data_IF_282899056707
#
_entry.id   IF_282899056707
#
_cell.length_a   1.000
_cell.length_b   1.000
_cell.length_c   1.000
_cell.angle_alpha   90.00
_cell.angle_beta   90.00
_cell.angle_gamma   90.00
#
_symmetry.space_group_name_H-M   'P 1'
#
loop_
_entity.id
_entity.type
_entity.pdbx_description
1 polymer ?
#
# COMPACT_ATOMS: atom_id res chain seq x y z
N UNK A 1 -22.19 2.80 -26.40
CA UNK A 1 -21.28 2.06 -25.64
C UNK A 1 -20.88 0.69 -25.29
N UNK A 2 -19.61 -0.17 -25.39
CA UNK A 2 -19.60 -1.08 -26.25
C UNK A 2 -18.61 -1.80 -24.79
N UNK A 3 -18.96 -1.83 -23.93
CA UNK A 3 -18.56 -2.36 -22.22
C UNK A 3 -17.16 -3.67 -23.41
N UNK A 4 -15.90 -3.48 -22.27
CA UNK A 4 -15.03 -4.84 -23.07
C UNK A 4 -16.17 -6.25 -22.88
N UNK A 5 -15.94 -7.58 -23.34
CA UNK A 5 -16.95 -7.91 -23.12
C UNK A 5 -15.98 -9.09 -22.56
N UNK A 6 -16.99 -10.17 -21.45
CA UNK A 6 -16.05 -11.01 -20.54
C UNK A 6 -14.68 -12.29 -20.94
N UNK A 7 -15.24 -12.27 -22.40
CA UNK A 7 -14.56 -12.81 -23.39
C UNK A 7 -13.01 -12.27 -23.73
N UNK A 8 -12.84 -11.03 -23.98
CA UNK A 8 -12.01 -10.31 -24.42
C UNK A 8 -11.51 -9.84 -23.38
N UNK A 9 -11.41 -10.06 -22.14
CA UNK A 9 -10.78 -9.64 -21.07
C UNK A 9 -10.38 -10.58 -20.50
N UNK A 10 -10.56 -12.16 -20.66
CA UNK A 10 -10.01 -13.66 -20.27
C UNK A 10 -8.67 -13.42 -21.74
N UNK A 11 -9.17 -13.15 -22.46
CA UNK A 11 -7.76 -13.13 -23.66
C UNK A 11 -6.74 -12.11 -23.63
N UNK A 12 -7.16 -11.35 -22.98
CA UNK A 12 -6.26 -10.02 -22.53
C UNK A 12 -5.08 -10.45 -21.36
N UNK A 13 -5.71 -11.59 -20.49
CA UNK A 13 -5.27 -12.06 -19.73
C UNK A 13 -4.98 -12.65 -19.57
N UNK A 14 -5.03 -14.06 -20.69
CA UNK A 14 -3.92 -14.80 -20.79
C UNK A 14 -2.76 -14.46 -21.71
N UNK A 15 -2.54 -12.93 -22.43
CA UNK A 15 -1.65 -12.40 -23.04
C UNK A 15 -0.48 -11.97 -22.17
N UNK A 16 -0.97 -12.09 -21.08
CA UNK A 16 0.23 -11.79 -20.36
C UNK A 16 0.31 -12.92 -18.97
N UNK A 17 -0.09 -13.96 -19.17
CA UNK A 17 0.26 -15.16 -18.45
C UNK A 17 1.56 -16.05 -18.62
N UNK A 18 2.68 -16.68 -18.42
CA UNK A 18 3.57 -17.32 -18.53
C UNK A 18 3.81 -18.36 -17.85
N UNK A 19 3.49 -19.93 -18.39
CA UNK A 19 3.89 -20.92 -17.49
C UNK A 19 4.60 -20.80 -16.03
N UNK A 20 6.17 -20.50 -16.73
CA UNK A 20 7.53 -20.66 -15.73
C UNK A 20 7.22 -18.87 -14.60
N UNK A 21 6.11 -18.32 -14.90
CA UNK A 21 5.74 -16.88 -13.96
C UNK A 21 6.21 -16.97 -12.54
N UNK A 22 6.65 -16.01 -12.35
CA UNK A 22 6.95 -15.84 -10.40
C UNK A 22 5.93 -15.89 -9.80
N UNK A 23 5.24 -14.67 -10.87
CA UNK A 23 3.65 -13.65 -9.75
C UNK A 23 2.64 -14.21 -10.33
N UNK A 24 1.80 -14.59 -9.37
CA UNK A 24 0.26 -15.23 -9.45
C UNK A 24 -0.49 -13.99 -8.52
N UNK A 25 -2.05 -13.99 -8.96
CA UNK A 25 -2.66 -13.52 -8.32
C UNK A 25 -3.23 -13.91 -7.31
N UNK A 26 -3.54 -13.37 -6.11
CA UNK A 26 -4.42 -13.96 -5.00
C UNK A 26 -5.41 -12.59 -4.74
N UNK A 27 -6.42 -13.09 -3.93
CA UNK A 27 -7.34 -12.25 -2.96
C UNK A 27 -6.33 -11.72 -1.47
N UNK A 28 -6.24 -10.24 -1.70
CA UNK A 28 -5.41 -10.25 -0.29
C UNK A 28 -6.11 -10.76 0.79
N UNK A 29 -7.54 -10.61 1.18
CA UNK A 29 -7.99 -11.25 2.08
C UNK A 29 -8.04 -12.26 2.43
N UNK A 30 -8.57 -13.73 1.23
CA UNK A 30 -8.52 -15.02 1.93
C UNK A 30 -6.91 -15.85 1.42
N UNK A 31 -6.26 -15.29 0.50
CA UNK A 31 -5.32 -15.89 -0.36
C UNK A 31 -5.92 -16.80 -1.70
N UNK A 32 -7.03 -16.70 -1.91
CA UNK A 32 -8.22 -17.78 -2.66
C UNK A 32 -7.35 -17.08 -4.01
N UNK A 33 -7.28 -17.77 -5.10
CA UNK A 33 -6.83 -17.37 -6.59
C UNK A 33 -8.18 -16.96 -7.19
N UNK A 34 -8.77 -15.72 -7.61
CA UNK A 34 -9.64 -14.99 -8.08
C UNK A 34 -9.81 -15.70 -9.67
N UNK A 35 -11.00 -15.95 -9.68
CA UNK A 35 -11.56 -16.30 -11.24
C UNK A 35 -11.48 -14.73 -11.69
N UNK A 36 -11.15 -14.48 -13.31
CA UNK A 36 -10.52 -15.57 -14.02
C UNK A 36 -9.04 -15.65 -13.87
N UNK A 37 -7.93 -15.31 -13.04
CA UNK A 37 -7.09 -15.98 -12.91
C UNK A 37 -6.74 -17.07 -12.79
N UNK A 38 -7.44 -17.58 -11.51
CA UNK A 38 -6.69 -19.03 -11.14
C UNK A 38 -5.78 -19.40 -10.85
N UNK A 39 -5.48 -20.41 -11.91
CA UNK A 39 -3.38 -20.90 -11.41
C UNK A 39 -2.58 -20.20 -12.20
N UNK A 40 -2.81 -19.53 -13.35
CA UNK A 40 -1.63 -18.45 -13.94
C UNK A 40 -1.04 -17.64 -13.24
N UNK A 41 0.41 -17.79 -14.00
CA UNK A 41 1.13 -17.09 -13.56
C UNK A 41 1.90 -16.27 -14.52
N UNK A 42 2.58 -15.26 -13.95
CA UNK A 42 2.69 -14.01 -14.33
C UNK A 42 4.27 -13.88 -14.65
N UNK A 43 5.31 -13.27 -15.52
CA UNK A 43 6.79 -13.31 -15.57
C UNK A 43 7.36 -12.46 -14.92
N UNK A 44 6.56 -11.60 -14.92
CA UNK A 44 7.43 -10.30 -13.98
C UNK A 44 6.35 -9.26 -13.43
N UNK A 45 6.17 -8.58 -12.55
CA UNK A 45 5.25 -7.58 -11.97
C UNK A 45 4.23 -6.69 -12.46
N UNK A 46 4.87 -5.94 -13.82
CA UNK A 46 4.18 -5.32 -14.53
C UNK A 46 3.12 -5.62 -15.08
N UNK A 47 3.36 -7.83 -15.79
CA UNK A 47 2.29 -8.17 -16.64
C UNK A 47 1.49 -8.77 -15.24
N UNK A 48 1.36 -8.76 -14.11
CA UNK A 48 0.78 -9.12 -12.92
C UNK A 48 0.15 -8.29 -12.71
N UNK A 49 0.55 -7.07 -12.42
CA UNK A 49 -0.39 -5.87 -12.25
C UNK A 49 -0.96 -5.86 -13.05
N UNK A 50 -0.87 -5.41 -14.41
CA UNK A 50 -2.08 -5.26 -15.26
C UNK A 50 -2.84 -6.70 -15.58
N UNK A 51 -2.31 -7.70 -15.22
CA UNK A 51 -3.61 -8.62 -14.73
C UNK A 51 -3.92 -8.68 -13.79
N UNK A 52 -3.57 -7.82 -12.78
CA UNK A 52 -4.72 -7.50 -11.43
C UNK A 52 -5.76 -6.54 -11.92
N UNK A 53 -5.85 -5.52 -12.32
CA UNK A 53 -6.60 -4.82 -13.32
C UNK A 53 -7.88 -5.60 -13.93
N UNK A 54 -7.07 -6.03 -14.80
CA UNK A 54 -8.18 -7.24 -15.76
C UNK A 54 -8.68 -8.22 -14.84
N UNK A 55 -8.44 -8.61 -13.96
CA UNK A 55 -9.10 -9.41 -13.37
C UNK A 55 -10.36 -8.61 -12.69
N UNK A 56 -9.94 -7.64 -11.79
CA UNK A 56 -11.42 -6.09 -11.16
C UNK A 56 -12.18 -6.38 -12.38
N UNK A 57 -11.56 -5.80 -13.06
CA UNK A 57 -12.94 -5.08 -14.51
C UNK A 57 -13.31 -6.42 -14.86
N UNK A 58 -12.92 -7.60 -15.01
CA UNK A 58 -13.86 -9.06 -15.20
C UNK A 58 -14.74 -9.25 -13.90
N UNK A 59 -14.56 -8.91 -12.58
CA UNK A 59 -15.63 -8.76 -11.46
C UNK A 59 -16.69 -8.09 -11.54
N UNK A 60 -16.06 -6.81 -11.79
CA UNK A 60 -16.88 -5.93 -12.01
C UNK A 60 -18.21 -5.67 -13.01
N UNK A 61 -17.49 -6.39 -14.48
CA UNK A 61 -18.38 -6.74 -15.33
C UNK A 61 -19.28 -8.19 -14.89
N UNK A 62 -18.96 -9.09 -14.77
CA UNK A 62 -19.73 -9.84 -14.12
C UNK A 62 -20.93 -9.30 -12.49
N UNK A 63 -20.60 -8.44 -11.58
CA UNK A 63 -21.98 -8.03 -10.97
C UNK A 63 -22.94 -7.47 -11.76
N UNK A 64 -22.47 -7.16 -12.45
CA UNK A 64 -24.06 -6.23 -13.64
C UNK A 64 -24.60 -7.82 -13.66
N UNK A 65 -24.33 -9.09 -13.68
CA UNK A 65 -25.05 -10.31 -13.93
C UNK A 65 -25.61 -11.04 -12.86
N UNK A 66 -24.62 -11.02 -11.63
CA UNK A 66 -24.43 -11.73 -10.53
C UNK A 66 -23.85 -10.81 -9.51
N UNK A 67 -25.34 -9.68 -8.84
CA UNK A 67 -24.46 -8.55 -7.80
C UNK A 67 -24.43 -9.43 -6.10
N UNK A 68 -24.53 -10.89 -5.74
CA UNK A 68 -23.99 -11.61 -5.09
C UNK A 68 -22.55 -11.87 -5.19
N UNK A 69 -21.90 -11.83 -5.98
CA UNK A 69 -20.63 -12.12 -6.82
C UNK A 69 -19.40 -11.57 -5.05
N UNK A 70 -18.72 -12.20 -4.94
CA UNK A 70 -17.64 -11.59 -3.73
C UNK A 70 -16.93 -11.23 -3.78
N UNK A 71 -16.72 -9.73 -3.45
CA UNK A 71 -15.56 -9.31 -3.54
C UNK A 71 -14.29 -9.55 -3.24
N UNK A 72 -13.34 -9.31 -4.28
CA UNK A 72 -11.80 -10.01 -3.90
C UNK A 72 -10.86 -8.91 -4.82
N UNK A 73 -10.07 -8.55 -3.38
CA UNK A 73 -9.08 -7.29 -3.49
C UNK A 73 -8.11 -8.29 -4.33
N UNK A 74 -7.77 -7.95 -5.53
CA UNK A 74 -6.77 -8.17 -6.62
C UNK A 74 -5.26 -7.99 -6.05
N UNK A 75 -4.50 -8.78 -5.66
CA UNK A 75 -2.77 -8.25 -5.34
C UNK A 75 -2.01 -9.13 -6.04
N UNK A 76 -0.73 -9.03 -6.21
CA UNK A 76 0.36 -9.70 -6.80
C UNK A 76 1.12 -10.29 -5.86
N UNK A 77 1.39 -11.53 -6.14
CA UNK A 77 2.37 -12.55 -4.75
C UNK A 77 3.41 -13.17 -5.91
N UNK A 78 4.33 -12.67 -5.53
CA UNK A 78 6.21 -13.35 -6.01
C UNK A 78 5.90 -14.70 -5.29
N UNK A 79 6.25 -15.87 -5.29
CA UNK A 79 6.92 -17.28 -5.28
C UNK A 79 8.24 -16.68 -4.60
N UNK A 80 8.67 -17.36 -3.42
CA UNK A 80 9.94 -17.10 -2.70
C UNK A 80 11.01 -17.77 -3.74
N UNK A 81 12.16 -16.78 -4.00
CA UNK A 81 12.92 -17.03 -4.79
C UNK A 81 13.69 -18.21 -4.02
N UNK A 82 14.03 -19.21 -5.06
CA UNK A 82 15.49 -20.36 -4.44
C UNK A 82 16.88 -19.93 -3.56
N UNK A 83 16.82 -20.19 -2.84
CA UNK A 83 18.32 -19.55 -1.61
C UNK A 83 19.59 -19.41 -2.10
N UNK A 84 19.63 -19.59 -3.11
CA UNK A 84 21.24 -19.48 -4.05
C UNK A 84 21.53 -17.85 -5.00
N UNK A 85 20.55 -17.28 -4.76
CA UNK A 85 20.87 -16.30 -5.86
C UNK A 85 20.85 -14.64 -4.88
N UNK A 86 21.23 -14.51 -3.60
CA UNK A 86 21.29 -13.24 -2.77
C UNK A 86 22.60 -13.07 -2.59
N UNK A 87 23.69 -13.33 -3.11
CA UNK A 87 24.72 -12.56 -3.46
C UNK A 87 25.28 -11.89 -4.20
N UNK A 88 25.03 -10.41 -3.98
CA UNK A 88 26.00 -9.36 -4.50
C UNK A 88 25.56 -8.01 -4.43
N UNK A 89 26.41 -7.25 -4.01
CA UNK A 89 25.76 -5.77 -3.89
C UNK A 89 25.25 -5.69 -2.91
N UNK A 90 25.59 -4.81 -1.78
CA UNK A 90 24.73 -4.06 -0.95
C UNK A 90 24.09 -2.81 -1.40
N UNK A 91 23.03 -3.03 -1.13
CA UNK A 91 22.02 -1.76 -2.01
C UNK A 91 22.20 -0.39 -0.87
N UNK A 92 23.04 0.62 -1.77
CA UNK A 92 22.95 1.74 -1.26
C UNK A 92 21.27 2.18 -0.60
N UNK A 93 21.58 2.62 1.03
CA UNK A 93 20.66 3.45 1.11
C UNK A 93 19.66 3.98 0.49
N UNK A 94 18.30 3.84 0.15
CA UNK A 94 17.79 5.00 -0.64
C UNK A 94 17.82 6.21 -0.46
N UNK A 95 17.77 7.11 -1.10
CA UNK A 95 17.59 8.60 -0.48
C UNK A 95 15.85 9.01 -0.15
N UNK A 96 15.70 9.85 0.56
CA UNK A 96 14.41 10.63 1.11
C UNK A 96 13.40 10.80 -0.23
N UNK A 97 14.43 10.90 -1.16
CA UNK A 97 13.58 11.56 -2.51
C UNK A 97 13.20 9.97 -3.15
N UNK A 98 14.00 9.56 -3.21
CA UNK A 98 13.73 8.03 -4.22
C UNK A 98 13.07 7.61 -3.29
N UNK A 99 12.62 7.25 -2.33
CA UNK A 99 11.59 6.51 -1.06
C UNK A 99 10.06 7.33 -1.63
N UNK A 100 10.10 8.01 -1.22
CA UNK A 100 8.83 8.96 -1.27
C UNK A 100 8.85 8.68 -2.27
N UNK A 101 9.17 9.17 -3.53
CA UNK A 101 8.53 9.11 -5.07
C UNK A 101 8.43 7.74 -4.99
N UNK A 102 9.30 6.47 -4.86
CA UNK A 102 8.72 4.87 -4.57
C UNK A 102 7.14 5.16 -4.04
N UNK A 103 7.08 5.80 -2.40
CA UNK A 103 5.70 5.58 -2.23
C UNK A 103 4.42 6.23 -2.75
N UNK A 104 5.04 7.50 -3.35
CA UNK A 104 4.47 8.11 -4.19
C UNK A 104 3.18 7.42 -5.24
N UNK A 105 4.67 7.18 -6.14
CA UNK A 105 3.99 6.55 -7.40
C UNK A 105 3.15 5.18 -7.23
N UNK A 106 3.64 4.42 -6.07
CA UNK A 106 2.72 3.13 -6.09
C UNK A 106 1.42 3.73 -5.76
N UNK A 107 0.95 4.70 -4.85
CA UNK A 107 -0.49 5.00 -4.77
C UNK A 107 -1.05 5.66 -5.53
N UNK A 108 -0.25 6.50 -6.21
CA UNK A 108 -0.97 7.44 -7.76
C UNK A 108 -0.84 6.06 -8.69
N UNK A 109 -0.74 5.14 -9.26
CA UNK A 109 -0.26 4.23 -9.85
C UNK A 109 -2.22 3.15 -9.91
N UNK A 110 -2.34 3.04 -8.40
CA UNK A 110 -3.17 2.10 -7.27
C UNK A 110 -4.67 3.38 -8.10
N UNK A 111 -4.52 4.81 -7.74
CA UNK A 111 -5.48 5.81 -7.48
C UNK A 111 -5.99 5.30 -9.29
N UNK A 112 -4.88 5.89 -10.45
CA UNK A 112 -5.44 5.77 -11.65
C UNK A 112 -5.62 4.44 -12.36
N UNK A 113 -5.51 3.45 -11.74
CA UNK A 113 -5.55 2.23 -12.18
C UNK A 113 -7.29 1.98 -11.41
N UNK A 114 -7.02 1.93 -10.02
CA UNK A 114 -8.34 1.46 -9.26
C UNK A 114 -9.37 2.28 -9.51
N UNK A 115 -9.75 2.88 -10.42
CA UNK A 115 -11.51 3.73 -10.02
C UNK A 115 -11.33 4.87 -9.64
N UNK A 116 -10.15 5.55 -9.16
CA UNK A 116 -10.53 6.22 -7.48
C UNK A 116 -10.45 7.74 -8.29
N UNK A 117 -10.84 7.97 -9.25
CA UNK A 117 -10.84 9.04 -10.16
C UNK A 117 -10.75 10.15 -9.93
N UNK A 118 -11.76 10.60 -8.58
CA UNK A 118 -12.00 11.72 -7.86
C UNK A 118 -10.83 12.26 -6.95
N UNK A 119 -10.11 10.72 -6.63
CA UNK A 119 -9.36 11.11 -5.65
C UNK A 119 -8.18 11.47 -6.53
N UNK A 120 -7.34 10.46 -7.63
CA UNK A 120 -6.53 10.79 -8.22
C UNK A 120 -6.28 11.90 -8.78
N UNK A 121 -7.35 12.85 -8.92
CA UNK A 121 -7.29 14.22 -9.74
C UNK A 121 -7.38 15.15 -8.17
N UNK A 122 -8.13 15.03 -7.10
CA UNK A 122 -7.73 15.97 -5.97
C UNK A 122 -6.17 15.37 -5.38
N UNK A 123 -5.64 14.63 -5.65
CA UNK A 123 -4.48 14.36 -5.63
C UNK A 123 -3.61 15.49 -6.45
N UNK A 124 -3.43 15.18 -7.63
CA UNK A 124 -3.30 16.36 -8.30
C UNK A 124 -3.59 17.67 -8.44
N UNK A 125 -4.44 17.80 -7.91
CA UNK A 125 -5.00 19.73 -7.42
C UNK A 125 -4.35 19.89 -6.76
N UNK A 126 -4.58 19.43 -5.08
CA UNK A 126 -4.11 19.92 -3.99
C UNK A 126 -2.20 19.73 -4.06
N UNK A 127 -1.66 18.54 -4.73
CA UNK A 127 -0.12 19.44 -4.98
C UNK A 127 0.20 20.13 -5.58
N UNK A 128 -0.62 20.42 -7.20
CA UNK A 128 0.43 21.86 -7.45
C UNK A 128 -0.19 22.66 -6.77
N UNK A 129 -1.27 23.25 -6.89
CA UNK A 129 -1.88 24.49 -5.46
C UNK A 129 -0.61 24.80 -4.55
N UNK A 130 -0.10 23.47 -3.54
CA UNK A 130 0.86 23.38 -2.76
C UNK A 130 2.21 24.28 -3.08
N UNK A 131 2.68 23.11 -4.08
CA UNK A 131 3.74 23.06 -5.11
C UNK A 131 3.94 24.85 -5.37
N UNK A 132 3.26 25.37 -5.83
CA UNK A 132 3.18 27.15 -6.28
C UNK A 132 4.43 27.67 -4.93
N UNK A 133 4.10 26.79 -3.90
CA UNK A 133 4.83 27.91 -2.56
C UNK A 133 6.19 27.68 -2.12
N UNK A 134 6.57 26.13 -2.78
CA UNK A 134 7.95 25.83 -2.46
C UNK A 134 9.07 25.65 -3.39
N UNK A 135 10.12 26.29 -2.68
CA UNK A 135 11.34 26.13 -3.84
C UNK A 135 12.77 25.23 -3.62
N UNK A 136 12.31 23.94 -2.49
CA UNK A 136 13.40 23.26 -2.59
C UNK A 136 12.66 22.16 -2.94
N UNK A 137 13.69 21.42 -4.17
CA UNK A 137 12.96 19.84 -4.80
C UNK A 137 12.81 18.58 -3.71
N UNK A 138 13.47 19.11 -2.59
CA UNK A 138 13.13 17.61 -1.72
C UNK A 138 11.89 18.38 -0.79
N UNK A 139 11.41 19.48 -0.43
CA UNK A 139 10.53 19.32 0.32
C UNK A 139 9.11 19.19 -0.61
N UNK A 140 9.16 19.50 -2.00
CA UNK A 140 8.27 19.25 -3.30
C UNK A 140 7.75 17.39 -2.44
N UNK A 141 8.71 16.51 -2.50
CA UNK A 141 8.51 15.33 -2.02
C UNK A 141 7.81 14.95 -1.03
N UNK A 142 8.18 15.60 -0.26
CA UNK A 142 7.23 15.52 1.49
C UNK A 142 5.71 16.25 1.04
N UNK A 143 5.72 17.08 0.20
CA UNK A 143 4.84 17.97 0.05
C UNK A 143 3.46 16.43 -0.79
N UNK A 144 4.26 15.92 -1.60
CA UNK A 144 3.39 15.04 -2.30
C UNK A 144 2.89 13.91 -1.91
N UNK A 145 3.47 13.58 -0.35
CA UNK A 145 3.09 12.59 0.43
C UNK A 145 1.92 13.17 1.05
N UNK A 146 2.15 14.08 1.61
CA UNK A 146 1.72 14.76 2.61
C UNK A 146 -0.27 15.25 1.68
N UNK A 147 0.23 15.71 0.56
CA UNK A 147 -1.35 15.81 0.01
C UNK A 147 -2.24 14.65 -0.76
N UNK A 148 -1.32 13.09 -0.92
CA UNK A 148 -1.89 12.18 -0.54
C UNK A 148 -2.60 11.64 0.23
N UNK A 149 -1.40 11.91 0.89
CA UNK A 149 -2.50 11.18 2.40
C UNK A 149 -3.67 12.31 2.95
N UNK A 150 -3.53 13.99 2.57
CA UNK A 150 -4.96 14.35 3.04
C UNK A 150 -6.29 14.25 2.37
N UNK A 151 -6.00 14.03 0.64
CA UNK A 151 -6.82 13.44 -0.32
C UNK A 151 -7.10 12.51 0.31
N UNK A 152 -6.51 11.39 0.88
CA UNK A 152 -6.86 9.95 0.79
C UNK A 152 -8.27 10.09 2.14
N UNK A 153 -7.27 10.55 3.11
CA UNK A 153 -8.45 10.53 4.52
C UNK A 153 -9.51 11.58 3.91
N UNK A 154 -9.48 12.27 3.55
CA UNK A 154 -11.00 13.03 3.36
C UNK A 154 -11.83 12.84 1.94
N UNK A 155 -11.39 11.91 1.28
CA UNK A 155 -12.28 11.52 0.07
C UNK A 155 -12.58 9.89 -0.20
N UNK A 156 -11.74 9.14 0.87
CA UNK A 156 -11.88 7.89 0.25
C UNK A 156 -12.41 7.59 1.93
N UNK A 157 -13.42 6.36 1.77
CA UNK A 157 -14.07 5.45 3.19
C UNK A 157 -12.48 4.46 3.87
N UNK A 158 -13.14 4.21 4.83
CA UNK A 158 -12.08 3.06 4.98
C UNK A 158 -11.73 1.87 4.82
N UNK A 159 -12.51 1.64 4.31
CA UNK A 159 -12.90 -0.29 3.20
C UNK A 159 -11.93 0.76 1.83
N UNK A 160 -12.08 1.73 0.86
CA UNK A 160 -11.34 2.04 0.08
C UNK A 160 -9.71 2.42 0.48
N UNK A 161 -9.84 3.02 1.66
CA UNK A 161 -8.00 3.20 1.84
C UNK A 161 -7.19 2.36 2.49
N UNK A 162 -7.93 0.85 3.11
CA UNK A 162 -7.55 -0.21 3.37
C UNK A 162 -7.01 -0.68 1.49
N UNK A 163 -7.70 -0.69 0.84
CA UNK A 163 -7.84 -1.32 -0.98
C UNK A 163 -6.36 -0.84 -1.44
N UNK A 164 -6.56 0.52 -1.12
CA UNK A 164 -5.78 1.78 -2.06
C UNK A 164 -4.04 0.96 -0.98
N UNK A 165 -4.01 1.30 -0.07
CA UNK A 165 -2.76 0.97 0.64
C UNK A 165 -2.41 -0.60 0.46
N UNK A 166 -3.01 -2.00 0.44
CA UNK A 166 -2.92 -3.02 0.57
C UNK A 166 -2.46 -2.93 -1.92
N UNK A 167 -3.00 -2.28 -2.60
CA UNK A 167 -2.85 -2.31 -3.64
C UNK A 167 -1.63 -1.96 -3.85
N UNK A 168 -1.44 -0.45 -3.20
CA UNK A 168 -0.24 0.14 -3.51
C UNK A 168 1.30 -0.54 -2.65
N UNK A 169 0.95 -1.48 -1.82
CA UNK A 169 2.48 -2.31 -0.98
C UNK A 169 2.60 -3.11 -2.17
N UNK A 170 1.56 -3.93 -2.77
CA UNK A 170 1.51 -5.30 -3.69
C UNK A 170 1.97 -4.33 -4.98
N UNK A 171 2.14 -3.02 -5.14
CA UNK A 171 3.16 -2.42 -6.48
C UNK A 171 4.67 -2.19 -6.05
N UNK A 172 5.25 -2.61 -4.91
CA UNK A 172 6.72 -1.94 -3.97
C UNK A 172 7.48 -3.55 -4.05
N UNK A 173 8.53 -3.21 -4.16
CA UNK A 173 9.43 -4.69 -4.85
C UNK A 173 9.35 -5.68 -3.75
N UNK A 174 8.59 -7.14 -3.01
CA UNK A 174 8.76 -7.75 -1.96
C UNK A 174 9.83 -7.60 -0.59
N UNK A 175 10.02 -7.38 0.14
CA UNK A 175 10.79 -7.00 1.09
C UNK A 175 10.63 -8.38 1.95
N UNK A 176 11.34 -9.73 2.52
CA UNK A 176 11.31 -10.63 3.29
C UNK A 176 11.47 -9.76 4.64
N UNK A 177 10.84 -11.08 5.71
CA UNK A 177 10.76 -10.81 7.22
C UNK A 177 9.02 -10.36 7.78
N UNK A 178 8.99 -11.35 8.65
CA UNK A 178 7.29 -11.60 9.22
C UNK A 178 7.86 -10.82 10.53
N UNK A 179 8.34 -11.79 11.46
CA UNK A 179 8.61 -11.50 12.78
C UNK A 179 8.93 -10.49 13.26
N UNK A 180 10.08 -9.76 12.98
CA UNK A 180 10.06 -7.76 13.65
C UNK A 180 9.52 -7.31 12.11
N UNK A 181 8.15 -7.02 11.24
CA UNK A 181 8.09 -6.10 10.31
C UNK A 181 7.80 -4.93 10.35
N UNK A 182 7.14 -4.59 11.74
CA UNK A 182 6.80 -2.92 12.05
C UNK A 182 8.52 -2.42 12.76
N UNK A 183 9.21 -2.90 13.16
CA UNK A 183 10.83 -2.40 13.63
C UNK A 183 11.05 -2.08 12.39
N UNK A 184 11.17 -3.53 11.22
CA UNK A 184 11.84 -3.33 10.38
C UNK A 184 11.63 -2.07 9.00
N UNK A 185 10.28 -1.90 9.15
CA UNK A 185 9.90 -0.85 8.53
C UNK A 185 9.91 0.39 8.93
N UNK A 186 10.29 0.81 10.53
CA UNK A 186 10.19 1.97 10.82
C UNK A 186 12.14 2.05 10.38
N UNK A 187 12.84 0.60 10.49
CA UNK A 187 14.09 0.82 9.98
C UNK A 187 14.25 1.69 8.61
N UNK A 188 13.55 0.99 7.66
CA UNK A 188 13.98 1.40 6.26
C UNK A 188 13.11 2.53 5.96
N UNK A 189 12.01 3.38 6.93
CA UNK A 189 11.90 4.46 6.64
C UNK A 189 12.73 5.53 7.19
N UNK A 190 13.45 5.32 8.66
CA UNK A 190 14.74 6.34 9.14
C UNK A 190 16.14 6.03 8.14
N UNK A 191 16.57 4.99 7.40
CA UNK A 191 17.20 4.53 6.83
C UNK A 191 16.99 5.44 5.52
N UNK A 192 15.92 5.82 5.29
CA UNK A 192 15.72 6.53 3.99
C UNK A 192 15.81 8.15 4.24
N UNK A 193 16.02 8.66 5.51
CA UNK A 193 15.87 9.64 6.40
C UNK A 193 15.02 10.77 6.07
N UNK A 194 13.37 9.54 6.48
CA UNK A 194 12.52 10.21 6.90
C UNK A 194 11.95 10.84 8.63
N UNK A 195 12.70 9.38 9.23
CA UNK A 195 12.89 9.77 11.13
C UNK A 195 14.33 9.51 11.41
N UNK A 196 14.38 10.65 12.41
CA UNK A 196 15.64 10.56 12.99
C UNK A 196 16.01 9.51 13.85
N UNK A 197 15.09 9.48 15.08
CA UNK A 197 15.31 8.13 15.61
C UNK A 197 13.90 7.30 16.14
N UNK A 198 13.57 6.89 16.65
CA UNK A 198 11.80 5.93 16.86
C UNK A 198 12.23 5.00 18.23
N UNK A 199 11.31 5.27 18.45
CA UNK A 199 11.15 4.06 20.11
C UNK A 199 9.60 2.96 19.65
N UNK A 200 9.96 1.68 20.41
CA UNK A 200 8.80 0.91 19.97
C UNK A 200 8.71 -0.31 21.60
N UNK A 201 7.48 0.28 21.86
CA UNK A 201 7.07 -0.30 22.80
C UNK A 201 5.78 -1.14 22.60
N UNK A 202 5.89 -2.74 22.93
CA UNK A 202 4.54 -3.72 22.63
C UNK A 202 3.42 -3.01 24.09
N UNK A 203 2.55 -3.34 23.23
CA UNK A 203 1.37 -3.10 24.42
C UNK A 203 1.48 -4.48 25.36
N UNK A 204 1.12 -4.40 26.94
CA UNK A 204 1.38 -5.79 27.75
C UNK A 204 -0.06 -6.33 27.68
N UNK A 205 -1.17 -5.06 27.35
CA UNK A 205 -2.42 -5.74 27.54
C UNK A 205 -3.18 -6.27 25.81
N UNK A 206 -2.37 -5.68 24.84
CA UNK A 206 -3.13 -6.06 23.62
C UNK A 206 -1.53 -6.81 22.61
N UNK A 207 -2.16 -8.03 22.64
CA UNK A 207 -1.05 -8.80 21.84
C UNK A 207 -1.19 -8.48 20.32
N UNK A 208 0.16 -7.97 19.69
CA UNK A 208 -0.15 -7.21 18.78
C UNK A 208 -0.53 -6.01 18.25
N UNK A 209 -0.98 -5.06 19.31
CA UNK A 209 -0.59 -3.97 19.69
C UNK A 209 0.95 -3.07 20.15
N UNK A 210 1.37 -1.88 19.36
CA UNK A 210 2.31 -1.49 19.92
C UNK A 210 2.34 0.00 19.90
N UNK A 211 3.10 0.99 20.69
CA UNK A 211 3.06 2.10 20.97
C UNK A 211 4.60 2.43 19.88
N UNK A 212 4.37 3.73 19.06
CA UNK A 212 5.51 4.21 18.70
C UNK A 212 5.50 5.56 18.73
N UNK A 213 6.85 5.82 19.16
CA UNK A 213 7.38 7.34 19.70
C UNK A 213 8.36 7.51 18.58
N UNK A 214 8.06 8.57 17.35
CA UNK A 214 9.29 8.91 16.70
C UNK A 214 9.79 10.22 16.86
N UNK A 215 11.04 10.39 16.70
CA UNK A 215 11.84 11.67 16.92
C UNK A 215 11.97 12.37 15.33
N UNK A 216 11.81 13.31 15.05
CA UNK A 216 12.69 14.77 13.77
C UNK A 216 11.74 13.53 12.65
N UNK A 217 10.96 13.19 12.91
CA UNK A 217 9.75 12.61 11.26
C UNK A 217 9.39 13.86 11.05
N UNK A 218 9.74 13.60 9.41
CA UNK A 218 9.50 14.75 8.41
C UNK A 218 7.84 14.61 8.43
N UNK A 219 7.26 14.10 8.18
CA UNK A 219 5.91 14.03 7.89
C UNK A 219 4.92 14.04 9.51
N UNK A 220 5.65 14.15 10.43
CA UNK A 220 4.94 14.70 11.36
C UNK A 220 4.86 16.23 11.88
N UNK A 221 3.93 16.75 12.06
CA UNK A 221 3.55 18.00 12.48
C UNK A 221 3.07 17.64 14.49
N UNK A 222 3.27 18.68 14.85
CA UNK A 222 2.70 18.58 16.47
C UNK A 222 1.74 17.74 17.08
N UNK A 223 0.64 18.18 15.98
CA UNK A 223 -0.91 17.35 16.26
C UNK A 223 -1.83 15.82 15.45
N UNK A 224 -0.11 15.99 14.00
CA UNK A 224 -0.93 15.33 13.46
C UNK A 224 0.41 14.19 13.00
N UNK A 225 0.92 12.64 12.70
CA UNK A 225 1.68 12.01 12.03
C UNK A 225 0.87 11.35 10.56
N UNK A 226 1.60 11.94 9.82
CA UNK A 226 1.27 11.11 8.52
C UNK A 226 1.61 9.83 8.34
N UNK A 227 1.10 8.60 8.35
CA UNK A 227 1.52 7.48 9.12
C UNK A 227 1.51 6.84 7.01
N UNK A 228 0.99 7.02 6.23
CA UNK A 228 0.42 6.41 5.00
C UNK A 228 2.82 5.93 3.95
N UNK A 229 3.63 6.35 4.73
CA UNK A 229 4.83 5.93 4.52
C UNK A 229 4.94 4.92 5.13
N UNK A 230 4.84 4.42 6.03
CA UNK A 230 4.66 3.18 6.98
C UNK A 230 3.82 2.41 7.10
N UNK A 231 2.93 2.45 6.75
CA UNK A 231 1.54 1.62 6.39
C UNK A 231 2.04 1.20 4.73
N UNK A 232 2.66 1.54 4.44
CA UNK A 232 2.81 0.69 2.79
C UNK A 232 4.21 0.14 2.71
N UNK A 233 5.02 0.64 3.54
CA UNK A 233 6.28 -0.36 3.85
C UNK A 233 5.82 -1.91 4.89
N UNK A 234 4.99 -1.53 5.83
CA UNK A 234 4.71 -2.47 6.71
C UNK A 234 4.14 -3.66 5.35
N UNK A 235 3.56 -2.53 4.89
CA UNK A 235 1.83 -4.05 4.35
C UNK A 235 2.72 -4.44 3.20
N UNK A 236 3.93 -4.19 3.03
CA UNK A 236 5.14 -4.78 1.58
C UNK A 236 5.60 -6.00 2.37
N UNK A 237 5.87 -5.84 3.46
CA UNK A 237 6.13 -6.66 4.46
C UNK A 237 5.81 -8.11 4.77
N UNK A 238 4.36 -7.66 5.50
CA UNK A 238 3.19 -8.46 5.78
C UNK A 238 2.15 -8.21 4.83
N UNK A 239 2.16 -9.08 3.37
CA UNK A 239 0.63 -8.55 3.09
C UNK A 239 -0.42 -9.32 3.16
N UNK A 240 -1.89 -8.54 3.79
CA UNK A 240 -2.84 -9.52 3.81
C UNK A 240 -3.12 -8.76 5.36
N UNK A 241 -1.85 -8.38 6.24
CA UNK A 241 -2.41 -8.27 7.82
C UNK A 241 -2.98 -6.90 7.58
N UNK A 242 -4.30 -6.83 8.73
CA UNK A 242 -4.74 -5.70 9.13
C UNK A 242 -4.24 -4.71 10.17
N UNK A 243 -3.92 -3.36 9.48
CA UNK A 243 -3.55 -2.68 10.52
C UNK A 243 -4.07 -1.26 10.67
N UNK A 244 -3.98 -1.07 11.96
CA UNK A 244 -4.59 0.22 12.36
C UNK A 244 -3.47 0.93 13.36
N UNK A 245 -3.87 2.35 12.80
CA UNK A 245 -2.79 3.35 13.29
C UNK A 245 -3.97 3.99 14.19
N UNK A 246 -3.79 4.51 15.36
CA UNK A 246 -4.15 5.04 16.65
C UNK A 246 -3.96 6.78 17.19
N UNK A 247 -3.79 7.50 17.10
CA UNK A 247 -3.49 8.62 17.85
C UNK A 247 -2.97 8.32 19.20
N UNK A 248 -1.80 8.61 19.64
CA UNK A 248 -1.51 8.77 20.84
C UNK A 248 -1.69 10.45 21.52
N UNK A 249 -2.33 10.50 22.86
CA UNK A 249 -2.50 11.99 23.89
C UNK A 249 -1.14 12.27 24.00
N UNK A 250 -0.75 13.32 23.84
CA UNK A 250 0.41 13.98 23.94
C UNK A 250 1.26 15.05 22.98
N UNK A 251 2.21 15.91 23.56
CA UNK A 251 2.77 16.70 22.64
C UNK A 251 3.98 15.86 21.73
N UNK A 252 4.32 14.29 22.28
CA UNK A 252 5.47 13.78 21.39
C UNK A 252 4.50 13.34 19.54
N UNK A 253 5.19 13.49 18.70
CA UNK A 253 4.60 12.35 17.42
C UNK A 253 5.30 11.10 17.77
N UNK A 254 3.82 10.74 17.13
CA UNK A 254 3.63 8.94 17.80
C UNK A 254 2.45 8.11 17.40
N UNK A 255 2.46 7.03 17.34
CA UNK A 255 1.18 6.86 17.13
C UNK A 255 1.29 5.27 17.95
N UNK A 256 -0.16 4.49 17.95
CA UNK A 256 -0.23 3.24 18.29
C UNK A 256 -0.82 2.59 17.31
N UNK A 257 0.08 2.02 16.87
CA UNK A 257 -0.63 0.36 15.88
C UNK A 257 -0.93 -0.86 16.20
N UNK A 258 -1.83 -1.17 15.75
CA UNK A 258 -2.45 -2.61 16.08
C UNK A 258 -2.13 -3.57 14.91
N UNK A 259 -1.36 -4.58 14.46
CA UNK A 259 -1.68 -5.66 13.77
C UNK A 259 -2.47 -6.78 14.27
N UNK A 260 -3.17 -7.13 13.31
CA UNK A 260 -4.03 -8.15 13.39
C UNK A 260 -3.97 -9.14 12.22
N UNK A 261 -3.85 -10.33 12.43
CA UNK A 261 -3.98 -11.37 11.44
C UNK A 261 -5.49 -11.22 11.06
N UNK A 262 -5.49 -11.58 9.76
CA UNK A 262 -6.85 -11.52 9.26
C UNK A 262 -7.42 -12.90 9.53
N UNK A 263 -8.25 -12.97 10.80
CA UNK A 263 -9.64 -14.00 10.76
C UNK A 263 -10.33 -13.44 10.43
N UNK A 264 -11.21 -11.90 10.47
CA UNK A 264 -12.57 -11.32 10.06
C UNK A 264 -12.07 -10.17 9.92
N UNK A 265 -13.28 -9.80 8.71
CA UNK A 265 -12.65 -8.02 8.25
C UNK A 265 -13.49 -7.66 9.36
N UNK A 266 -12.28 -5.86 9.75
CA UNK A 266 -13.36 -4.97 10.01
C UNK A 266 -12.56 -3.55 9.07
N UNK A 267 -12.52 -2.91 8.05
CA UNK A 267 -11.99 -2.22 7.37
C UNK A 267 -12.14 -0.86 8.27
N UNK A 268 -10.91 -0.26 8.81
CA UNK A 268 -10.66 1.63 9.84
C UNK A 268 -9.83 2.17 9.00
N UNK A 269 -9.39 2.46 7.77
CA UNK A 269 -9.18 3.62 7.40
C UNK A 269 -7.61 4.02 7.49
N UNK A 270 -7.25 4.96 7.00
CA UNK A 270 -5.97 5.56 7.06
C UNK A 270 -6.30 6.86 7.64
N UNK A 271 -5.96 6.80 9.36
CA UNK A 271 -6.18 7.78 10.01
C UNK A 271 -5.49 8.79 9.80
N UNK A 272 -5.54 10.14 9.58
CA UNK A 272 -4.88 11.11 10.27
C UNK A 272 -5.17 11.41 12.00
N UNK A 273 -4.61 11.20 12.66
CA UNK A 273 -3.90 11.45 14.15
C UNK A 273 -4.50 12.64 14.44
N UNK A 274 -5.42 12.90 14.83
CA UNK A 274 -5.86 14.17 15.52
C UNK A 274 -6.38 13.92 16.90
N UNK A 275 -6.34 14.37 18.16
CA UNK A 275 -7.14 14.48 19.29
C UNK A 275 -8.34 15.76 19.30
N UNK A 276 -9.16 15.52 19.69
CA UNK A 276 -10.35 16.88 19.82
C UNK A 276 -10.10 17.91 19.98
#
# INVERSE_FOLDING_TARGET
MVGQTLDEIRQRLDGHAARDGRYYLACARTGERPVPSGDRRFPDRESASRAADLVDAYRDELRQYDPRLPHYDVIVRELPAPAAERDAVAPATPSRSEFCHEVAAAVFETLSGGGFRDAERAVMDAYLDAAETVTDPDDLCLLLLRSMGAVLDATLDDHEQEVVLNRAAGRLTPTGGHDDALVSSLTSVADAGLIEDYRVEDDADDAGAYTVELDGYALGQREHVLTLPVAVELLRRRPGTDVQFTPMEGDRPGFRVALTERTRHQPRGLFRVAAP
#
